data_IF_595059327102
#
_entry.id   IF_595059327102
#
_cell.length_a   1.000
_cell.length_b   1.000
_cell.length_c   1.000
_cell.angle_alpha   90.00
_cell.angle_beta   90.00
_cell.angle_gamma   90.00
#
_symmetry.space_group_name_H-M   'P 1'
#
loop_
_entity.id
_entity.type
_entity.pdbx_description
1 polymer ?
#
# COMPACT_ATOMS: atom_id res chain seq x y z
N UNK A 1 10.65 -11.13 31.21
CA UNK A 1 9.77 -11.05 31.03
C UNK A 1 9.46 -10.59 29.83
N UNK A 2 10.15 -11.17 28.66
CA UNK A 2 10.21 -10.60 27.33
C UNK A 2 8.84 -10.74 26.37
N UNK A 3 8.49 -8.98 26.49
CA UNK A 3 7.71 -8.90 25.62
C UNK A 3 7.35 -9.32 24.26
N UNK A 4 6.78 -10.56 24.05
CA UNK A 4 5.87 -10.54 23.03
C UNK A 4 7.03 -10.65 21.78
N UNK A 5 7.60 -11.38 21.76
CA UNK A 5 8.99 -12.05 20.58
C UNK A 5 8.23 -11.74 19.40
N UNK A 6 8.97 -11.23 18.18
CA UNK A 6 8.60 -11.20 16.91
C UNK A 6 7.96 -12.25 15.93
N UNK A 7 7.90 -13.47 16.50
CA UNK A 7 7.17 -14.37 15.75
C UNK A 7 6.07 -14.32 16.61
N UNK A 8 5.72 -13.71 17.83
CA UNK A 8 3.90 -14.24 18.06
C UNK A 8 3.70 -12.78 16.87
N UNK A 9 3.93 -11.54 16.74
CA UNK A 9 3.50 -10.75 15.71
C UNK A 9 3.18 -11.25 14.39
N UNK A 10 3.98 -12.44 14.18
CA UNK A 10 4.04 -13.03 12.41
C UNK A 10 2.71 -13.88 12.76
N UNK A 11 2.32 -14.46 14.01
CA UNK A 11 1.67 -15.71 13.88
C UNK A 11 -0.09 -14.86 14.29
N UNK A 12 0.18 -13.55 14.71
CA UNK A 12 -1.49 -12.94 14.83
C UNK A 12 -1.73 -12.24 13.53
N UNK A 13 -0.38 -12.05 12.92
CA UNK A 13 -0.94 -11.08 11.61
C UNK A 13 -1.51 -12.32 10.72
N UNK A 14 -0.72 -13.45 10.35
CA UNK A 14 -1.42 -15.10 9.52
C UNK A 14 -2.49 -15.20 10.49
N UNK A 15 -3.16 -15.08 11.12
CA UNK A 15 -4.50 -15.32 12.19
C UNK A 15 -5.17 -14.58 11.68
N UNK A 16 -5.07 -13.41 11.65
CA UNK A 16 -5.95 -11.81 10.98
C UNK A 16 -5.95 -12.10 9.64
N UNK A 17 -5.26 -12.37 8.73
CA UNK A 17 -4.89 -12.83 7.51
C UNK A 17 -6.04 -13.63 6.39
N UNK A 18 -6.30 -15.06 8.34
CA UNK A 18 -7.04 -15.85 7.63
C UNK A 18 -8.50 -15.85 7.89
N UNK A 19 -8.93 -15.06 8.94
CA UNK A 19 -9.90 -14.74 9.70
C UNK A 19 -10.60 -13.51 8.12
N UNK A 20 -10.31 -12.60 8.40
CA UNK A 20 -10.67 -11.24 7.08
C UNK A 20 -10.01 -12.33 5.53
N UNK A 21 -9.90 -12.82 5.38
CA UNK A 21 -9.17 -13.25 4.15
C UNK A 21 -8.34 -12.46 3.05
N UNK A 22 -7.53 -12.32 2.58
CA UNK A 22 -6.54 -11.56 1.71
C UNK A 22 -7.18 -10.72 0.72
N UNK A 23 -8.59 -11.28 0.00
CA UNK A 23 -9.40 -10.43 -0.54
C UNK A 23 -10.15 -8.80 0.57
N UNK A 24 -10.53 -9.16 1.68
CA UNK A 24 -10.94 -7.73 2.30
C UNK A 24 -9.64 -6.70 2.41
N UNK A 25 -8.83 -7.63 2.98
CA UNK A 25 -7.10 -6.79 3.13
C UNK A 25 -6.38 -5.73 1.80
N UNK A 26 -6.13 -6.95 0.85
CA UNK A 26 -6.00 -6.28 -0.23
C UNK A 26 -7.02 -5.16 -0.82
N UNK A 27 -8.71 -5.13 -0.92
CA UNK A 27 -9.38 -4.06 -1.03
C UNK A 27 -9.01 -2.50 -0.06
N UNK A 28 -9.50 -2.77 1.15
CA UNK A 28 -9.07 -1.95 1.87
C UNK A 28 -7.03 -1.13 1.59
N UNK A 29 -5.83 -1.89 1.65
CA UNK A 29 -5.39 -1.79 1.34
C UNK A 29 -5.15 -1.08 -0.14
N UNK A 30 -6.05 -1.28 -1.47
CA UNK A 30 -5.69 -0.43 -2.53
C UNK A 30 -6.76 0.39 -2.09
N UNK A 31 -7.64 0.80 -1.48
CA UNK A 31 -8.11 2.19 -0.97
C UNK A 31 -6.87 3.20 -0.39
N UNK A 32 -6.63 2.45 0.60
CA UNK A 32 -5.59 3.14 1.69
C UNK A 32 -4.58 3.89 0.79
N UNK A 33 -3.64 3.17 -0.60
CA UNK A 33 -2.96 3.02 -0.94
C UNK A 33 -3.14 4.22 -2.13
N UNK A 34 -3.83 4.27 -2.53
CA UNK A 34 -5.01 5.38 -3.83
C UNK A 34 -4.67 6.18 -3.40
N UNK A 35 -5.46 6.58 -1.87
CA UNK A 35 -5.29 7.72 -0.75
C UNK A 35 -4.19 8.52 -0.37
N UNK A 36 -3.02 7.38 0.02
CA UNK A 36 -1.82 7.73 0.29
C UNK A 36 -1.04 8.35 -1.16
N UNK A 37 -1.26 7.80 -2.35
CA UNK A 37 -0.48 8.26 -3.42
C UNK A 37 -0.51 9.67 -3.67
N UNK A 38 -2.09 9.72 -3.81
CA UNK A 38 -2.61 11.23 -4.11
C UNK A 38 -2.19 12.37 -3.21
N UNK A 39 -1.99 11.34 -2.03
CA UNK A 39 -1.27 12.75 -1.05
C UNK A 39 -0.31 12.55 -0.72
N UNK A 40 0.71 11.82 -1.62
CA UNK A 40 2.15 11.88 -1.69
C UNK A 40 2.59 12.74 -2.57
N UNK A 41 1.77 12.77 -3.63
CA UNK A 41 1.36 13.21 -5.30
C UNK A 41 1.29 14.52 -4.54
N UNK A 42 0.18 15.38 -4.42
CA UNK A 42 -0.14 16.75 -3.79
C UNK A 42 1.05 17.12 -3.25
N UNK A 43 1.35 16.76 -2.22
CA UNK A 43 2.78 17.49 -1.29
C UNK A 43 3.85 17.52 -2.32
N UNK A 44 4.40 16.48 -3.39
CA UNK A 44 5.68 16.50 -4.28
C UNK A 44 5.20 17.68 -5.15
N UNK A 45 4.16 17.86 -5.51
CA UNK A 45 3.67 19.01 -6.40
C UNK A 45 3.60 20.64 -6.26
N UNK A 46 3.78 20.58 -4.53
CA UNK A 46 4.20 21.78 -3.70
C UNK A 46 5.89 22.31 -3.77
N UNK A 47 6.61 21.04 -4.03
CA UNK A 47 8.00 21.17 -3.92
C UNK A 47 8.41 21.22 -5.73
N UNK A 48 7.76 20.17 -6.42
CA UNK A 48 8.36 20.40 -7.94
C UNK A 48 7.55 20.84 -8.74
N UNK A 49 7.32 21.83 -10.01
CA UNK A 49 6.28 22.18 -11.05
C UNK A 49 7.03 21.31 -11.72
N UNK A 50 5.79 20.23 -12.57
CA UNK A 50 5.97 19.44 -13.64
C UNK A 50 7.35 17.86 -13.22
N UNK A 51 6.19 17.48 -12.96
CA UNK A 51 6.54 15.73 -13.14
C UNK A 51 5.22 15.12 -13.20
N UNK A 52 4.53 14.55 -14.60
CA UNK A 52 3.37 14.13 -14.56
C UNK A 52 3.44 12.10 -14.45
N UNK A 53 3.28 11.97 -12.91
CA UNK A 53 3.27 10.65 -12.49
C UNK A 53 1.97 9.78 -12.91
N UNK A 54 2.76 9.61 -14.39
CA UNK A 54 1.85 8.88 -15.33
C UNK A 54 2.86 8.07 -16.12
N UNK A 55 3.36 6.66 -15.33
CA UNK A 55 4.52 6.08 -15.98
C UNK A 55 3.69 4.77 -16.06
N UNK A 56 2.25 4.34 -16.31
CA UNK A 56 1.88 3.30 -17.02
C UNK A 56 1.26 3.86 -17.87
N UNK A 57 2.10 3.76 -18.57
CA UNK A 57 2.45 3.46 -20.47
C UNK A 57 2.27 1.92 -20.58
N UNK A 58 1.00 1.13 -20.41
CA UNK A 58 1.68 -0.05 -20.99
C UNK A 58 2.46 -0.07 -22.35
N UNK A 59 3.58 -0.92 -22.72
CA UNK A 59 3.94 -0.27 -24.20
C UNK A 59 3.35 -0.71 -24.89
N UNK A 60 2.30 -0.67 -25.66
CA UNK A 60 1.78 -0.50 -27.04
C UNK A 60 2.70 -0.71 -28.36
N UNK A 61 3.18 -1.84 -28.53
CA UNK A 61 4.29 -1.68 -29.57
C UNK A 61 3.99 -2.01 -30.85
N UNK A 62 4.29 -1.35 -31.67
CA UNK A 62 3.75 -1.69 -33.32
C UNK A 62 3.59 -3.25 -34.17
#
# INVERSE_FOLDING_TARGET
MGAFSLPHWLIVLAVVLVVFGPGRIAGVMGDLGQGLRSFRKGMAEEDQPDQPADRDQPSDKP
#
